data_IF_881338487063
#
_entry.id   IF_881338487063
#
_cell.length_a   1.000
_cell.length_b   1.000
_cell.length_c   1.000
_cell.angle_alpha   90.00
_cell.angle_beta   90.00
_cell.angle_gamma   90.00
#
_symmetry.space_group_name_H-M   'P 1'
#
loop_
_entity.id
_entity.type
_entity.pdbx_description
1 polymer ?
#
# COMPACT_ATOMS: atom_id res chain seq x y z
N UNK A 1 12.02 -18.71 -13.99
CA UNK A 1 10.92 -18.74 -12.97
C UNK A 1 11.73 -18.95 -11.60
N UNK A 2 11.39 -18.00 -10.51
CA UNK A 2 11.82 -18.02 -9.21
C UNK A 2 10.22 -18.15 -8.38
N UNK A 3 10.36 -19.03 -7.31
CA UNK A 3 9.05 -18.95 -6.46
C UNK A 3 9.35 -17.40 -5.74
N UNK A 4 8.75 -16.79 -4.63
CA UNK A 4 8.55 -15.98 -3.85
C UNK A 4 7.96 -16.51 -2.71
N UNK A 5 9.05 -16.78 -1.93
CA UNK A 5 8.30 -17.41 -0.31
C UNK A 5 8.56 -16.35 0.32
N UNK A 6 7.79 -16.56 1.75
CA UNK A 6 7.41 -15.84 3.04
C UNK A 6 8.84 -16.16 3.18
N UNK A 7 9.71 -15.29 3.30
CA UNK A 7 10.86 -14.90 4.41
C UNK A 7 10.89 -15.23 5.85
N UNK A 8 11.24 -15.56 6.72
CA UNK A 8 11.30 -15.85 8.30
C UNK A 8 11.65 -14.42 8.84
N UNK A 9 10.79 -14.00 9.17
CA UNK A 9 10.13 -12.28 9.53
C UNK A 9 10.83 -12.12 11.13
N UNK A 10 11.26 -13.52 11.90
CA UNK A 10 11.51 -13.68 13.09
C UNK A 10 11.90 -14.79 13.48
N UNK A 11 12.75 -14.83 15.23
CA UNK A 11 13.32 -16.21 15.41
C UNK A 11 11.48 -16.95 16.01
N UNK A 12 10.55 -15.69 16.34
CA UNK A 12 9.54 -16.43 17.09
C UNK A 12 8.11 -16.47 15.78
N UNK A 13 8.39 -15.44 14.62
CA UNK A 13 7.09 -15.47 13.89
C UNK A 13 7.16 -16.83 12.89
N UNK A 14 6.18 -17.39 12.96
CA UNK A 14 6.04 -18.85 12.31
C UNK A 14 5.01 -18.63 10.72
N UNK A 15 3.81 -17.34 11.03
CA UNK A 15 3.24 -17.50 9.91
C UNK A 15 2.96 -16.10 9.92
N UNK A 16 2.39 -15.19 9.25
CA UNK A 16 1.94 -14.02 8.45
C UNK A 16 1.10 -13.85 7.69
N UNK A 17 0.12 -12.89 7.87
CA UNK A 17 -1.05 -12.19 7.03
C UNK A 17 -0.33 -11.17 6.17
N UNK A 18 -1.18 -11.75 4.48
CA UNK A 18 -0.69 -10.44 3.72
C UNK A 18 -1.98 -9.54 3.61
N UNK A 19 -1.52 -8.40 4.28
CA UNK A 19 -2.47 -7.47 4.74
C UNK A 19 -2.48 -6.57 2.85
N UNK A 20 -1.44 -6.72 2.45
CA UNK A 20 -1.76 -5.80 1.01
C UNK A 20 -0.92 -6.25 0.30
N UNK A 21 -1.24 -6.19 -1.36
CA UNK A 21 0.02 -6.30 -2.69
C UNK A 21 0.33 -5.10 -3.35
N UNK A 22 0.93 -5.17 -3.21
CA UNK A 22 1.59 -3.86 -4.13
C UNK A 22 1.90 -3.91 -5.65
N UNK A 23 1.87 -5.35 -5.93
CA UNK A 23 2.10 -5.73 -7.29
C UNK A 23 1.08 -6.66 -7.46
N UNK A 24 0.77 -6.75 -9.17
CA UNK A 24 -0.21 -7.78 -9.49
C UNK A 24 0.36 -8.83 -10.64
N UNK A 25 -0.54 -9.74 -11.10
CA UNK A 25 -0.05 -10.36 -11.83
C UNK A 25 0.22 -9.64 -12.87
N UNK A 26 1.38 -9.66 -13.91
CA UNK A 26 1.82 -9.22 -14.90
C UNK A 26 2.02 -8.20 -14.88
N UNK A 27 2.30 -7.32 -13.69
CA UNK A 27 3.73 -6.84 -13.85
C UNK A 27 5.52 -7.19 -13.05
N UNK A 28 5.49 -5.66 -14.29
CA UNK A 28 7.13 -6.02 -14.04
C UNK A 28 7.39 -5.89 -12.62
N UNK A 29 8.11 -6.10 -11.83
CA UNK A 29 9.35 -6.80 -10.32
C UNK A 29 10.80 -6.17 -10.51
N UNK A 30 11.06 -5.33 -9.79
CA UNK A 30 12.53 -5.38 -9.71
C UNK A 30 13.42 -6.36 -8.57
N UNK A 31 14.48 -6.59 -8.78
CA UNK A 31 15.48 -7.41 -7.35
C UNK A 31 14.91 -6.01 -6.31
N UNK A 32 14.97 -6.55 -5.02
CA UNK A 32 13.90 -5.82 -3.97
C UNK A 32 12.96 -5.10 -4.05
N UNK A 33 12.29 -4.79 -4.68
CA UNK A 33 11.39 -4.20 -4.58
C UNK A 33 9.90 -4.56 -4.29
N UNK A 34 9.65 -3.74 -3.31
CA UNK A 34 8.29 -4.65 -2.15
C UNK A 34 7.24 -5.29 -3.03
N UNK A 35 6.95 -6.36 -2.84
CA UNK A 35 6.10 -6.93 -3.36
C UNK A 35 4.57 -7.16 -2.95
N UNK A 36 4.75 -7.49 -1.89
CA UNK A 36 3.09 -7.30 -0.43
C UNK A 36 4.04 -7.08 0.84
N UNK A 37 2.96 -6.64 1.71
CA UNK A 37 3.01 -6.47 2.81
C UNK A 37 2.24 -7.63 3.81
N UNK A 38 3.24 -7.93 4.60
CA UNK A 38 2.84 -8.95 5.67
C UNK A 38 3.05 -8.36 7.28
N UNK A 39 1.18 -8.50 7.71
CA UNK A 39 1.35 -8.26 9.05
C UNK A 39 1.63 -9.85 10.00
N UNK A 40 2.45 -9.35 11.03
CA UNK A 40 2.58 -10.60 12.28
C UNK A 40 1.77 -10.20 13.33
N UNK A 41 1.53 -10.78 13.90
CA UNK A 41 1.61 -10.92 15.37
C UNK A 41 1.99 -9.57 16.36
N UNK A 42 3.07 -9.49 15.71
CA UNK A 42 4.22 -8.33 16.54
C UNK A 42 4.87 -7.36 15.29
N UNK A 43 4.63 -7.27 14.58
CA UNK A 43 5.44 -6.36 13.23
C UNK A 43 4.29 -6.53 11.56
N UNK A 44 4.65 -5.79 11.61
CA UNK A 44 4.31 -5.29 9.88
C UNK A 44 5.66 -5.40 9.19
N UNK A 45 5.85 -6.08 7.97
CA UNK A 45 6.99 -5.82 7.37
C UNK A 45 6.94 -6.17 5.68
N UNK A 46 7.68 -5.59 5.12
CA UNK A 46 7.24 -5.45 3.56
C UNK A 46 8.45 -6.50 2.92
N UNK A 47 7.31 -7.50 2.10
CA UNK A 47 8.73 -8.29 1.44
C UNK A 47 8.94 -7.64 0.32
N UNK A 48 10.36 -8.09 0.41
CA UNK A 48 10.76 -7.56 -1.52
C UNK A 48 10.93 -8.74 -2.44
N UNK A 49 10.82 -8.62 -3.71
CA UNK A 49 10.81 -9.80 -4.67
C UNK A 49 12.56 -10.00 -4.68
N UNK A 50 12.77 -11.26 -4.45
CA UNK A 50 14.04 -11.98 -4.42
C UNK A 50 15.36 -11.70 -5.72
N UNK A 51 13.99 -11.25 -6.68
CA UNK A 51 14.61 -11.48 -8.61
C UNK A 51 13.67 -10.50 -8.82
N UNK A 52 14.14 -9.98 -10.36
CA UNK A 52 13.55 -9.10 -10.80
C UNK A 52 13.12 -10.47 -11.95
N UNK A 53 11.95 -9.81 -12.40
CA UNK A 53 11.35 -10.04 -13.42
C UNK A 53 9.88 -9.68 -13.61
N UNK A 54 8.68 -10.81 -13.98
CA UNK A 54 6.89 -10.48 -13.79
C UNK A 54 6.40 -11.42 -13.14
N UNK A 55 6.03 -10.62 -12.51
CA UNK A 55 4.39 -11.30 -11.44
C UNK A 55 4.02 -12.25 -12.18
N UNK A 56 4.51 -13.63 -12.23
CA UNK A 56 3.26 -14.72 -13.22
C UNK A 56 2.03 -15.33 -12.65
N UNK A 57 2.47 -15.09 -11.09
CA UNK A 57 0.97 -16.16 -10.17
C UNK A 57 0.97 -15.66 -9.18
N UNK A 58 0.35 -15.42 -8.57
CA UNK A 58 -0.35 -15.52 -7.11
C UNK A 58 -1.05 -16.14 -6.62
N UNK A 59 -0.49 -16.60 -5.73
CA UNK A 59 -1.20 -18.13 -5.01
C UNK A 59 -1.72 -17.93 -3.42
N UNK A 60 -1.55 -16.69 -3.28
CA UNK A 60 -2.02 -16.22 -1.77
C UNK A 60 -2.68 -15.09 -1.82
N UNK A 61 -4.19 -14.49 -1.53
CA UNK A 61 -4.40 -13.62 -1.53
C UNK A 61 -4.51 -12.56 -0.36
N UNK A 62 -4.59 -10.99 -0.66
CA UNK A 62 -5.33 -10.08 0.02
C UNK A 62 -5.68 -10.89 1.65
N UNK A 63 -5.20 -10.62 2.69
CA UNK A 63 -5.96 -11.22 4.07
C UNK A 63 -5.90 -12.76 4.11
N UNK A 64 -4.84 -13.37 3.04
CA UNK A 64 -4.51 -14.87 3.83
C UNK A 64 -3.52 -15.08 4.60
N UNK A 65 -3.49 -15.79 5.27
CA UNK A 65 -2.54 -16.28 6.72
C UNK A 65 -1.71 -17.37 6.04
N UNK A 66 -0.54 -16.88 5.93
CA UNK A 66 0.38 -18.17 5.57
C UNK A 66 1.55 -18.81 6.23
N UNK A 67 2.25 -19.85 6.36
CA UNK A 67 3.22 -20.14 6.97
C UNK A 67 4.92 -19.73 6.68
N UNK A 68 5.32 -19.34 7.35
CA UNK A 68 6.68 -19.26 6.74
C UNK A 68 7.56 -20.26 5.78
N UNK A 69 8.11 -19.85 4.76
CA UNK A 69 8.59 -20.65 3.83
C UNK A 69 7.59 -21.25 2.83
N UNK A 70 5.87 -20.46 2.56
CA UNK A 70 5.31 -21.01 1.39
C UNK A 70 5.36 -20.45 0.34
N UNK A 71 5.29 -21.02 -0.85
CA UNK A 71 4.87 -20.05 -1.76
C UNK A 71 4.12 -19.50 -1.66
N UNK A 72 4.32 -18.31 -2.01
CA UNK A 72 3.18 -16.95 -1.97
C UNK A 72 3.31 -16.37 -3.78
N UNK A 73 4.03 -16.51 -4.21
CA UNK A 73 3.70 -16.24 -5.67
C UNK A 73 4.99 -16.97 -6.48
N UNK A 74 4.93 -16.55 -7.84
CA UNK A 74 5.77 -16.79 -8.86
C UNK A 74 6.28 -15.67 -9.89
N UNK A 75 7.86 -15.45 -9.64
CA UNK A 75 8.08 -14.30 -10.83
C UNK A 75 8.94 -15.19 -11.81
N UNK A 76 7.99 -14.46 -12.86
CA UNK A 76 8.52 -15.20 -13.90
C UNK A 76 10.04 -14.31 -14.44
N UNK A 77 10.74 -14.85 -15.83
CA UNK A 77 12.00 -14.38 -16.15
C UNK A 77 11.33 -13.44 -16.77
N UNK A 78 11.81 -12.23 -16.36
CA UNK A 78 11.99 -10.60 -17.29
C UNK A 78 12.28 -10.88 -18.94
N UNK A 79 13.23 -11.64 -19.24
CA UNK A 79 13.57 -12.21 -20.59
C UNK A 79 12.70 -13.21 -21.23
N UNK A 80 11.82 -13.65 -20.35
CA UNK A 80 10.73 -14.67 -21.05
C UNK A 80 9.27 -14.52 -21.61
N UNK A 81 9.24 -12.91 -20.52
CA UNK A 81 8.01 -12.50 -20.79
C UNK A 81 7.73 -12.12 -22.24
N UNK A 82 6.76 -12.59 -23.06
CA UNK A 82 6.52 -11.94 -24.15
C UNK A 82 5.89 -10.62 -24.04
N UNK A 83 6.87 -10.07 -24.78
CA UNK A 83 6.98 -8.75 -24.84
C UNK A 83 5.87 -8.11 -24.53
N UNK A 84 6.11 -7.32 -23.79
CA UNK A 84 4.58 -7.00 -23.61
C UNK A 84 4.02 -6.13 -24.42
N UNK A 85 3.27 -6.72 -24.95
CA UNK A 85 2.57 -6.23 -25.30
C UNK A 85 2.62 -4.37 -25.47
N UNK A 86 3.96 -3.69 -26.41
CA UNK A 86 4.47 -2.76 -25.72
C UNK A 86 2.94 -1.68 -25.54
N UNK A 87 2.86 -2.12 -25.48
CA UNK A 87 1.41 -1.54 -24.66
C UNK A 87 1.84 -0.28 -24.10
N UNK A 88 2.72 0.26 -24.54
CA UNK A 88 3.57 0.86 -23.73
C UNK A 88 2.26 1.42 -24.74
N UNK A 89 1.50 1.24 -25.36
CA UNK A 89 0.14 2.37 -25.60
C UNK A 89 1.15 3.05 -24.13
N UNK A 90 1.65 4.29 -24.92
CA UNK A 90 2.28 5.26 -24.24
C UNK A 90 0.89 5.86 -23.62
N UNK A 91 0.92 5.26 -22.48
CA UNK A 91 -0.03 5.98 -21.42
C UNK A 91 -0.14 7.08 -22.09
N UNK A 92 -1.22 7.52 -22.98
CA UNK A 92 -1.00 8.86 -23.63
C UNK A 92 -1.00 9.92 -21.74
N UNK A 93 0.05 9.66 -21.67
CA UNK A 93 -0.07 10.47 -20.87
C UNK A 93 -0.97 11.23 -20.01
N UNK A 94 -0.57 11.65 -20.03
CA UNK A 94 -1.71 12.45 -19.63
C UNK A 94 -2.89 11.99 -19.14
N UNK A 95 -2.54 11.45 -18.32
CA UNK A 95 -3.94 11.49 -17.64
C UNK A 95 -3.67 12.92 -17.29
N UNK A 96 -4.82 14.19 -17.76
CA UNK A 96 -4.32 15.09 -16.88
C UNK A 96 -4.35 14.79 -15.56
N UNK A 97 -3.15 15.80 -15.19
CA UNK A 97 -3.18 15.86 -13.59
C UNK A 97 -4.67 16.01 -13.48
N UNK A 98 -5.00 15.32 -12.45
CA UNK A 98 -5.95 15.56 -12.11
C UNK A 98 -5.91 17.08 -11.40
N UNK A 99 -7.29 17.88 -11.97
CA UNK A 99 -6.92 19.31 -11.44
C UNK A 99 -7.22 19.47 -10.43
N UNK A 100 -6.10 20.62 -9.58
CA UNK A 100 -5.76 20.32 -8.59
C UNK A 100 -7.37 20.67 -7.59
N UNK A 101 -7.48 19.94 -7.33
CA UNK A 101 -8.52 20.05 -6.17
C UNK A 101 -8.44 21.31 -5.11
N UNK A 102 -9.11 22.52 -6.04
CA UNK A 102 -9.16 23.31 -5.55
C UNK A 102 -9.13 23.32 -3.71
N UNK A 103 -8.41 23.54 -3.05
CA UNK A 103 -8.48 23.43 -1.97
C UNK A 103 -10.08 24.10 -1.40
N UNK A 104 -11.21 23.23 -0.75
CA UNK A 104 -11.82 24.17 -0.14
C UNK A 104 -10.94 24.87 0.61
N UNK A 105 -12.37 25.90 0.36
CA UNK A 105 -12.48 26.83 1.12
C UNK A 105 -12.05 26.47 2.31
N UNK A 106 -11.22 26.69 3.47
CA UNK A 106 -10.92 26.26 4.94
C UNK A 106 -12.66 27.18 5.13
N UNK A 107 -13.44 26.61 5.91
CA UNK A 107 -14.55 27.15 6.64
C UNK A 107 -14.23 28.77 7.62
N UNK A 108 -14.51 29.43 7.14
CA UNK A 108 -14.04 31.01 7.52
C UNK A 108 -14.30 30.79 9.28
N UNK A 109 -13.58 31.09 10.09
CA UNK A 109 -13.54 31.06 11.59
C UNK A 109 -15.00 31.92 11.84
N UNK A 110 -16.07 31.37 12.34
CA UNK A 110 -16.99 31.59 12.64
C UNK A 110 -16.71 32.63 14.02
N UNK A 111 -16.79 33.62 14.05
CA UNK A 111 -16.39 34.52 15.03
C UNK A 111 -17.24 33.63 16.01
N UNK A 112 -16.68 33.41 17.12
CA UNK A 112 -17.20 32.70 18.25
C UNK A 112 -18.37 33.98 19.27
N UNK A 113 -19.51 33.87 19.15
CA UNK A 113 -20.39 35.19 19.71
C UNK A 113 -19.76 35.31 21.02
N UNK A 114 -18.90 36.62 21.04
CA UNK A 114 -18.50 37.05 22.34
C UNK A 114 -20.00 36.98 23.49
N UNK A 115 -19.52 35.94 23.96
CA UNK A 115 -20.99 35.75 25.26
C UNK A 115 -20.85 37.47 26.30
N UNK A 116 -21.78 38.24 26.11
CA UNK A 116 -22.08 39.27 26.89
C UNK A 116 -21.91 38.79 28.44
N UNK A 117 -20.45 39.65 28.87
CA UNK A 117 -19.74 39.74 30.28
C UNK A 117 -21.94 39.74 31.31
N UNK A 118 -21.80 39.02 31.91
CA UNK A 118 -23.41 38.62 32.77
C UNK A 118 -22.95 40.50 33.58
N UNK A 119 -23.74 41.08 33.69
CA UNK A 119 -23.83 42.77 34.44
C UNK A 119 -23.65 42.40 35.50
N UNK A 120 -22.90 42.63 36.15
CA UNK A 120 -22.48 42.60 37.58
C UNK A 120 -24.40 43.19 38.57
N UNK A 121 -24.14 42.27 39.49
CA UNK A 121 -25.05 42.27 40.29
C UNK A 121 -25.66 43.41 40.81
N UNK A 122 -26.71 44.35 41.32
CA UNK A 122 -26.50 45.81 42.05
C UNK A 122 -25.96 44.94 43.34
N UNK A 123 -25.22 45.29 43.97
CA UNK A 123 -24.65 45.46 45.43
C UNK A 123 -26.32 45.79 46.14
N UNK A 124 -26.44 45.11 47.23
CA UNK A 124 -27.75 45.38 48.34
C UNK A 124 -27.16 46.49 48.99
N UNK A 125 -27.83 47.09 49.20
CA UNK A 125 -27.74 48.69 50.06
C UNK A 125 -27.92 47.94 51.15
#
# INVERSE_FOLDING_TARGET
MAEVTLPQLGETVTEGTITRWFKKVGDTVAADEPLFEVSTDKVDTEVPSPVAGVLVEIRVQEGDTVPVGAVIGVVGDAGAAPAPAPAAAPAPAAAPAPAPVAPAPAPAPVAAPVAPAPAPAPAPA
#
